data_IF_283276289498
#
_entry.id   IF_283276289498
#
_cell.length_a   1.000
_cell.length_b   1.000
_cell.length_c   1.000
_cell.angle_alpha   90.00
_cell.angle_beta   90.00
_cell.angle_gamma   90.00
#
_symmetry.space_group_name_H-M   'P 1'
#
loop_
_entity.id
_entity.type
_entity.pdbx_description
1 polymer ?
#
# COMPACT_ATOMS: atom_id res chain seq x y z
N UNK A 1 11.58 -9.45 27.51
CA UNK A 1 10.44 -9.64 27.16
C UNK A 1 9.18 -8.62 27.35
N UNK A 2 9.37 -8.08 28.66
CA UNK A 2 8.36 -6.57 29.35
C UNK A 2 8.03 -5.59 28.10
N UNK A 3 9.25 -5.04 27.94
CA UNK A 3 9.91 -3.99 26.40
C UNK A 3 9.32 -4.37 25.06
N UNK A 4 9.24 -5.72 25.00
CA UNK A 4 8.80 -5.79 23.33
C UNK A 4 7.13 -5.59 23.80
N UNK A 5 6.37 -6.28 24.45
CA UNK A 5 4.82 -6.22 24.95
C UNK A 5 4.76 -4.82 24.76
N UNK A 6 5.46 -3.85 25.84
CA UNK A 6 4.71 -2.69 26.22
C UNK A 6 5.25 -2.18 24.66
N UNK A 7 6.02 -2.16 23.84
CA UNK A 7 5.91 -1.49 22.63
C UNK A 7 4.98 -2.35 21.21
N UNK A 8 4.55 -3.33 22.08
CA UNK A 8 3.08 -3.52 20.86
C UNK A 8 2.16 -2.95 21.37
N UNK A 9 1.92 -3.05 23.06
CA UNK A 9 0.75 -2.16 23.06
C UNK A 9 0.48 -1.00 23.01
N UNK A 10 1.40 0.05 23.01
CA UNK A 10 2.34 1.59 22.69
C UNK A 10 1.20 1.23 21.15
N UNK A 11 1.54 0.74 20.63
CA UNK A 11 1.39 0.61 18.59
C UNK A 11 0.07 0.28 18.49
N UNK A 12 -0.66 -0.39 19.17
CA UNK A 12 -2.10 -0.51 19.39
C UNK A 12 -3.12 0.59 19.60
N UNK A 13 -2.38 1.20 20.90
CA UNK A 13 -2.95 2.37 20.75
C UNK A 13 -2.77 3.80 19.73
N UNK A 14 -1.25 3.91 19.93
CA UNK A 14 -1.16 5.15 19.11
C UNK A 14 -0.61 5.06 17.41
N UNK A 15 -1.03 4.19 16.91
CA UNK A 15 -1.53 4.02 15.50
C UNK A 15 -2.62 4.38 14.81
N UNK A 16 -4.21 4.28 15.51
CA UNK A 16 -5.41 4.63 15.63
C UNK A 16 -5.03 6.03 15.96
N UNK A 17 -5.11 6.65 16.84
CA UNK A 17 -4.44 8.01 17.23
C UNK A 17 -3.94 8.83 15.88
N UNK A 18 -2.71 8.23 15.78
CA UNK A 18 -2.25 9.48 14.90
C UNK A 18 -2.69 8.96 13.44
N UNK A 19 -3.24 7.51 12.84
CA UNK A 19 -4.59 8.26 11.78
C UNK A 19 -5.81 8.75 11.82
N UNK A 20 -5.85 9.34 13.41
CA UNK A 20 -7.10 9.90 13.54
C UNK A 20 -7.03 11.72 13.71
N UNK A 21 -5.80 11.79 13.94
CA UNK A 21 -5.02 13.05 13.86
C UNK A 21 -5.24 12.94 12.42
N UNK A 22 -4.21 12.67 11.84
CA UNK A 22 -3.79 12.90 10.33
C UNK A 22 -5.26 12.37 9.39
N UNK A 23 -6.10 11.70 9.69
CA UNK A 23 -7.24 12.13 9.03
C UNK A 23 -8.00 13.43 9.28
N UNK A 24 -8.69 13.81 10.32
CA UNK A 24 -8.80 15.13 10.90
C UNK A 24 -8.08 16.09 10.19
N UNK A 25 -6.67 16.20 10.29
CA UNK A 25 -5.84 17.63 9.45
C UNK A 25 -6.45 17.13 7.56
N UNK A 26 -6.21 16.05 6.88
CA UNK A 26 -6.36 16.03 5.81
C UNK A 26 -8.02 16.44 5.06
N UNK A 27 -8.97 15.89 5.76
CA UNK A 27 -10.21 16.20 6.14
C UNK A 27 -10.71 17.88 6.07
N UNK A 28 -10.21 18.67 7.12
CA UNK A 28 -10.12 19.87 7.15
C UNK A 28 -9.42 20.65 6.22
N UNK A 29 -8.26 19.91 5.29
CA UNK A 29 -7.63 20.80 4.47
C UNK A 29 -8.59 20.94 3.22
N UNK A 30 -9.42 19.64 3.01
CA UNK A 30 -10.32 19.40 1.81
C UNK A 30 -11.55 19.56 2.17
N UNK A 31 -12.16 20.31 3.15
CA UNK A 31 -13.25 20.96 3.78
C UNK A 31 -12.93 23.04 3.29
N UNK A 32 -11.73 23.18 4.20
CA UNK A 32 -11.63 24.97 3.78
C UNK A 32 -11.11 25.14 2.41
N UNK A 33 -10.79 24.13 1.63
CA UNK A 33 -9.70 24.39 0.47
C UNK A 33 -10.31 23.95 -0.73
N UNK A 34 -11.34 23.09 -0.84
CA UNK A 34 -12.65 22.37 -1.80
C UNK A 34 -13.82 23.28 -1.71
N UNK A 35 -14.44 22.50 -0.31
CA UNK A 35 -15.81 22.58 -0.12
C UNK A 35 -16.43 23.95 -0.12
N UNK A 36 -16.00 24.39 0.90
CA UNK A 36 -16.32 25.76 1.58
C UNK A 36 -15.53 26.84 0.32
N UNK A 37 -14.81 26.79 -1.24
CA UNK A 37 -15.09 27.66 -1.94
C UNK A 37 -16.27 27.87 -2.76
N UNK A 38 -15.76 29.04 -2.96
CA UNK A 38 -17.15 29.87 -4.48
C UNK A 38 -17.34 29.03 -5.39
N UNK A 39 -16.32 28.51 -5.88
CA UNK A 39 -16.74 27.49 -6.77
C UNK A 39 -16.04 26.36 -6.47
N UNK A 40 -16.55 25.06 -5.78
CA UNK A 40 -15.77 24.46 -5.52
C UNK A 40 -15.53 22.96 -6.41
N UNK A 41 -16.39 22.94 -7.73
CA UNK A 41 -16.34 22.20 -8.93
C UNK A 41 -14.88 22.94 -9.26
N UNK A 42 -14.88 24.22 -9.81
CA UNK A 42 -13.37 24.61 -10.55
C UNK A 42 -12.39 24.42 -9.53
N UNK A 43 -12.60 24.36 -7.93
CA UNK A 43 -11.59 24.32 -7.23
C UNK A 43 -10.59 22.76 -7.19
N UNK A 44 -11.79 21.38 -7.38
CA UNK A 44 -11.46 19.81 -7.30
C UNK A 44 -10.71 19.90 -8.56
N UNK A 45 -10.92 20.37 -9.98
CA UNK A 45 -10.27 20.30 -10.67
C UNK A 45 -8.66 20.33 -10.84
N UNK A 46 -8.34 21.14 -9.93
CA UNK A 46 -7.03 21.32 -9.46
C UNK A 46 -6.00 21.26 -8.34
N UNK A 47 -7.11 21.58 -7.21
CA UNK A 47 -7.06 20.76 -5.85
C UNK A 47 -6.93 19.28 -5.77
N UNK A 48 -7.83 18.97 -6.42
CA UNK A 48 -7.80 17.16 -6.23
C UNK A 48 -6.70 16.46 -6.63
N UNK A 49 -6.07 16.55 -7.50
CA UNK A 49 -4.73 16.11 -8.21
C UNK A 49 -3.55 16.26 -6.91
N UNK A 50 -3.77 17.57 -6.55
CA UNK A 50 -2.34 18.17 -5.77
C UNK A 50 -2.46 17.27 -4.41
N UNK A 51 -4.28 17.45 -3.67
CA UNK A 51 -4.42 16.64 -2.77
C UNK A 51 -4.36 14.85 -2.45
N UNK A 52 -4.12 14.49 -4.08
CA UNK A 52 -3.94 12.65 -4.13
C UNK A 52 -2.60 12.72 -4.32
N UNK A 53 -1.25 13.83 -4.75
CA UNK A 53 0.00 13.53 -4.44
C UNK A 53 0.33 12.48 -3.44
N UNK A 54 0.32 12.87 -2.05
CA UNK A 54 0.57 11.88 -0.91
C UNK A 54 0.26 10.87 -1.37
N UNK A 55 -1.17 10.77 -1.69
CA UNK A 55 -1.68 9.07 -1.67
C UNK A 55 -1.30 8.26 -2.53
N UNK A 56 -0.51 9.23 -3.80
CA UNK A 56 -0.18 8.29 -4.54
C UNK A 56 1.37 8.01 -4.27
N UNK A 57 1.77 8.79 -3.91
CA UNK A 57 2.99 8.99 -3.08
C UNK A 57 3.74 7.74 -2.01
N UNK A 58 2.25 7.79 -0.98
CA UNK A 58 2.10 6.30 -0.46
C UNK A 58 1.86 5.02 -1.43
N UNK A 59 1.13 5.05 -2.03
CA UNK A 59 1.13 3.82 -2.85
C UNK A 59 2.33 3.43 -3.65
N UNK A 60 2.89 4.28 -4.18
CA UNK A 60 4.14 4.44 -4.79
C UNK A 60 4.99 3.63 -4.04
N UNK A 61 5.30 3.69 -2.69
CA UNK A 61 6.16 3.26 -1.86
C UNK A 61 5.42 2.30 -1.18
N UNK A 62 4.65 1.78 -0.87
CA UNK A 62 3.55 0.62 -0.58
C UNK A 62 3.92 -0.56 -1.28
N UNK A 63 3.95 0.34 -2.95
CA UNK A 63 4.38 -1.04 -3.79
C UNK A 63 5.68 -1.60 -3.97
N UNK A 64 6.40 -0.31 -4.07
CA UNK A 64 8.03 -0.61 -3.81
C UNK A 64 8.39 -1.73 -2.61
N UNK A 65 7.76 -1.48 -1.32
CA UNK A 65 8.62 -2.24 -0.35
C UNK A 65 7.17 -3.30 -0.27
N UNK A 66 6.67 -3.42 -0.25
CA UNK A 66 5.46 -4.64 -0.33
C UNK A 66 5.36 -5.76 -1.78
N UNK A 67 5.33 -5.18 -2.68
CA UNK A 67 4.53 -5.63 -4.05
C UNK A 67 6.20 -5.90 -4.75
N UNK A 68 6.41 -5.38 -4.85
CA UNK A 68 8.42 -5.27 -6.13
C UNK A 68 9.49 -5.83 -4.71
N UNK A 69 9.33 -6.04 -3.44
CA UNK A 69 10.47 -6.31 -3.07
C UNK A 69 10.85 -7.82 -3.08
N UNK A 70 10.25 -8.64 -3.52
CA UNK A 70 10.86 -9.58 -4.56
C UNK A 70 11.47 -9.68 -5.25
N UNK A 71 11.20 -8.83 -6.36
CA UNK A 71 12.38 -8.07 -7.57
C UNK A 71 13.00 -7.45 -7.14
N UNK A 72 13.09 -6.18 -6.07
CA UNK A 72 14.31 -5.72 -5.77
C UNK A 72 15.29 -6.66 -4.86
N UNK A 73 15.01 -7.32 -4.55
CA UNK A 73 16.19 -8.49 -3.92
C UNK A 73 16.63 -9.45 -4.82
N UNK A 74 16.10 -9.96 -6.20
CA UNK A 74 16.39 -10.46 -7.35
C UNK A 74 17.72 -9.87 -8.10
N UNK A 75 17.18 -8.35 -8.35
CA UNK A 75 17.82 -7.50 -9.02
C UNK A 75 19.27 -7.17 -8.51
N UNK A 76 18.95 -7.00 -6.83
CA UNK A 76 20.42 -6.79 -6.11
C UNK A 76 21.63 -8.44 -6.51
N UNK A 77 20.86 -9.70 -6.23
CA UNK A 77 21.36 -10.93 -6.46
C UNK A 77 22.11 -11.24 -7.67
N UNK A 78 21.42 -10.37 -8.61
CA UNK A 78 21.81 -10.61 -10.29
C UNK A 78 22.90 -9.74 -10.33
N UNK A 79 22.99 -8.55 -9.77
CA UNK A 79 24.11 -7.49 -9.95
C UNK A 79 23.52 -6.29 -10.63
N UNK A 80 22.10 -6.11 -10.86
CA UNK A 80 21.83 -5.38 -11.60
C UNK A 80 21.66 -3.82 -10.74
N UNK A 81 21.48 -3.97 -8.89
CA UNK A 81 21.75 -3.26 -8.50
C UNK A 81 22.94 -3.19 -7.46
N UNK A 82 23.36 -2.22 -6.77
CA UNK A 82 24.68 -1.97 -5.94
C UNK A 82 24.28 -2.49 -4.68
N UNK A 83 23.14 -1.64 -3.95
CA UNK A 83 22.79 -2.21 -2.65
C UNK A 83 20.72 -2.01 -2.66
N UNK A 84 20.79 -3.29 -2.32
CA UNK A 84 18.94 -3.53 -1.85
C UNK A 84 18.55 -1.98 -0.99
N UNK A 85 19.33 -2.06 0.17
CA UNK A 85 18.86 -1.16 0.98
C UNK A 85 18.93 0.15 0.53
N UNK A 86 19.38 0.39 -0.77
CA UNK A 86 19.08 2.05 -0.96
C UNK A 86 17.42 1.68 -1.98
N UNK A 87 16.86 0.81 -1.47
CA UNK A 87 14.85 0.81 -2.09
C UNK A 87 14.53 0.20 -1.45
N UNK A 88 15.00 -0.98 -0.18
CA UNK A 88 13.82 -1.36 1.09
C UNK A 88 14.69 -1.08 1.99
N UNK A 89 13.67 -0.96 3.44
CA UNK A 89 13.81 -0.79 4.36
C UNK A 89 14.50 -1.73 5.31
N UNK A 90 15.74 -1.16 5.72
CA UNK A 90 16.82 -1.69 6.46
C UNK A 90 16.30 -2.54 7.38
N UNK A 91 16.34 -4.00 7.80
CA UNK A 91 15.83 -4.51 8.43
C UNK A 91 16.66 -4.53 10.15
N UNK A 92 18.14 -4.71 10.27
CA UNK A 92 19.00 -4.56 10.65
C UNK A 92 20.61 -3.63 10.73
N UNK A 93 20.56 -3.35 12.21
CA UNK A 93 21.21 -1.56 12.40
C UNK A 93 21.19 -0.22 11.71
N UNK A 94 19.73 -0.01 10.60
CA UNK A 94 19.07 1.54 10.55
C UNK A 94 18.18 1.38 11.42
N UNK A 95 18.03 2.62 11.51
CA UNK A 95 17.20 3.17 12.33
C UNK A 95 16.29 4.17 11.57
N UNK A 96 15.32 4.57 11.53
CA UNK A 96 14.66 5.74 11.12
C UNK A 96 14.40 6.70 12.35
N UNK A 97 15.61 7.15 12.80
CA UNK A 97 15.55 8.39 13.40
C UNK A 97 16.26 9.29 13.23
N UNK A 98 15.86 10.23 12.67
CA UNK A 98 16.98 11.23 11.77
C UNK A 98 18.20 11.28 12.44
N UNK A 99 18.63 11.58 13.67
CA UNK A 99 19.04 11.54 14.72
C UNK A 99 20.23 10.37 15.09
N UNK A 100 19.64 9.82 14.59
CA UNK A 100 21.12 8.43 15.00
C UNK A 100 21.79 8.29 13.95
N UNK A 101 23.02 7.99 14.79
CA UNK A 101 24.42 7.93 13.75
C UNK A 101 23.71 6.47 12.61
N UNK A 102 23.35 5.89 12.93
CA UNK A 102 22.62 4.70 11.55
C UNK A 102 21.55 5.42 10.84
N UNK A 103 20.90 6.47 11.25
CA UNK A 103 19.98 7.00 10.32
C UNK A 103 19.93 6.27 8.75
N UNK A 104 18.78 5.57 8.66
CA UNK A 104 19.11 5.37 7.28
C UNK A 104 17.18 5.41 6.35
N UNK A 105 17.27 5.66 5.06
CA UNK A 105 16.37 6.57 4.31
C UNK A 105 16.67 5.28 2.78
N UNK A 106 15.47 4.93 2.38
CA UNK A 106 15.82 4.32 1.01
C UNK A 106 15.36 5.40 -0.37
N UNK A 107 16.20 6.00 -0.57
CA UNK A 107 16.49 7.13 -1.03
C UNK A 107 16.19 6.92 -2.23
N UNK A 108 16.37 6.39 -3.26
CA UNK A 108 15.87 6.05 -4.29
C UNK A 108 14.50 6.00 -4.67
N UNK A 109 14.00 4.60 -3.68
CA UNK A 109 12.43 4.24 -3.54
C UNK A 109 11.49 5.38 -2.89
N UNK A 110 11.56 6.77 -1.89
CA UNK A 110 11.38 7.98 -2.12
C UNK A 110 11.61 8.64 -3.45
N UNK A 111 12.46 8.81 -4.21
CA UNK A 111 12.41 9.45 -5.16
C UNK A 111 11.31 8.90 -6.41
N UNK A 112 11.62 7.87 -6.64
CA UNK A 112 10.52 7.01 -7.24
C UNK A 112 9.33 7.09 -7.70
N UNK A 113 8.54 6.50 -5.65
CA UNK A 113 7.41 7.19 -5.12
C UNK A 113 6.58 8.12 -5.37
N UNK A 114 8.28 9.55 -5.52
CA UNK A 114 7.73 10.80 -5.78
C UNK A 114 7.55 11.12 -7.08
N UNK A 115 8.18 10.38 -7.86
CA UNK A 115 7.91 10.82 -9.33
C UNK A 115 6.39 9.87 -10.05
N UNK A 116 6.23 9.12 -9.48
CA UNK A 116 5.07 8.12 -9.96
C UNK A 116 3.72 8.82 -9.14
N UNK A 117 4.14 9.36 -8.09
CA UNK A 117 2.98 10.54 -7.94
C UNK A 117 2.71 11.69 -8.50
N UNK A 118 3.63 12.32 -9.20
CA UNK A 118 3.65 13.57 -9.61
C UNK A 118 2.79 13.01 -10.71
N UNK A 119 3.52 11.92 -11.59
CA UNK A 119 2.73 11.50 -13.10
C UNK A 119 1.23 11.22 -13.03
N UNK A 120 0.89 10.11 -11.71
CA UNK A 120 -0.39 9.60 -11.52
C UNK A 120 -0.88 10.92 -11.06
N UNK A 121 -0.49 12.10 -10.28
CA UNK A 121 -1.54 13.60 -10.37
C UNK A 121 -1.63 14.43 -11.51
N UNK A 122 -0.70 14.44 -12.46
CA UNK A 122 -0.79 14.85 -13.85
C UNK A 122 -2.06 14.45 -14.49
N UNK A 123 -1.59 12.87 -14.53
CA UNK A 123 -2.71 12.02 -15.04
C UNK A 123 -4.37 12.13 -14.53
N UNK A 124 -4.39 12.44 -13.24
CA UNK A 124 -5.41 12.53 -12.41
C UNK A 124 -6.09 14.35 -13.12
N UNK A 125 -4.97 15.25 -13.22
CA UNK A 125 -5.41 16.25 -13.72
C UNK A 125 -6.07 16.23 -14.67
N UNK A 126 -5.27 15.20 -15.70
CA UNK A 126 -5.71 15.52 -16.75
C UNK A 126 -7.47 14.75 -17.56
N UNK A 127 -7.33 13.80 -16.74
CA UNK A 127 -8.97 13.33 -16.83
C UNK A 127 -10.00 14.28 -16.21
N UNK A 128 -9.30 14.68 -14.78
CA UNK A 128 -10.22 16.08 -14.78
C UNK A 128 -10.84 17.33 -15.42
N UNK A 129 -9.80 17.73 -15.92
CA UNK A 129 -9.53 18.64 -16.81
C UNK A 129 -10.97 18.36 -18.21
N UNK A 130 -10.76 17.56 -18.62
CA UNK A 130 -12.29 16.96 -19.15
C UNK A 130 -13.13 16.32 -18.85
N UNK A 131 -13.62 15.77 -17.40
CA UNK A 131 -14.92 15.89 -16.84
C UNK A 131 -15.91 16.50 -16.84
N UNK A 132 -16.69 16.51 -17.22
CA UNK A 132 -17.90 17.20 -16.90
C UNK A 132 -19.06 17.08 -15.68
N UNK A 133 -18.85 17.63 -15.08
CA UNK A 133 -19.60 17.62 -13.60
C UNK A 133 -20.62 17.95 -13.67
N UNK A 134 -21.26 18.46 -14.68
CA UNK A 134 -22.73 19.47 -14.58
C UNK A 134 -23.98 18.66 -15.19
N UNK A 135 -23.20 17.72 -15.82
CA UNK A 135 -24.46 16.49 -16.46
C UNK A 135 -25.07 15.70 -15.10
N UNK A 136 -24.95 15.86 -13.80
CA UNK A 136 -24.94 15.52 -13.02
C UNK A 136 -25.75 16.32 -11.97
N UNK A 137 -25.92 17.45 -12.27
CA UNK A 137 -27.68 17.93 -11.37
C UNK A 137 -27.06 18.56 -9.89
N UNK A 138 -26.29 18.60 -9.50
CA UNK A 138 -25.32 18.74 -7.47
C UNK A 138 -23.94 19.05 -7.78
N UNK A 139 -23.33 19.74 -7.34
CA UNK A 139 -21.91 20.48 -7.63
C UNK A 139 -20.81 19.98 -6.69
N UNK A 140 -21.73 19.24 -4.96
CA UNK A 140 -21.02 18.20 -4.66
C UNK A 140 -20.68 17.15 -4.55
N UNK A 141 -21.53 16.83 -5.16
CA UNK A 141 -21.29 14.92 -5.64
C UNK A 141 -20.37 14.92 -6.77
N UNK A 142 -20.16 15.62 -7.58
CA UNK A 142 -18.81 15.68 -8.44
C UNK A 142 -17.37 15.65 -8.18
N UNK A 143 -17.41 15.88 -7.24
CA UNK A 143 -16.10 16.01 -6.16
C UNK A 143 -15.75 14.99 -5.12
N UNK A 144 -16.94 14.10 -4.37
CA UNK A 144 -17.11 12.86 -3.75
C UNK A 144 -16.62 12.04 -4.84
N UNK A 145 -17.11 11.93 -5.85
CA UNK A 145 -16.60 10.70 -7.09
C UNK A 145 -15.47 10.74 -7.10
N UNK A 146 -14.31 11.55 -7.29
CA UNK A 146 -13.51 11.53 -7.24
C UNK A 146 -12.59 11.02 -6.07
N UNK A 147 -12.75 11.08 -5.07
CA UNK A 147 -12.61 10.98 -3.99
C UNK A 147 -13.00 9.28 -3.88
N UNK A 148 -13.92 9.26 -4.37
CA UNK A 148 -14.28 7.27 -4.01
C UNK A 148 -13.42 6.52 -4.81
N UNK A 149 -13.25 6.83 -6.21
CA UNK A 149 -12.45 6.22 -7.30
C UNK A 149 -10.86 6.35 -6.13
N UNK A 150 -10.15 7.24 -5.71
CA UNK A 150 -9.47 7.37 -5.10
C UNK A 150 -9.06 6.17 -4.41
N UNK A 151 -9.96 5.92 -3.44
CA UNK A 151 -10.19 5.37 -2.24
C UNK A 151 -10.62 3.65 -2.78
N UNK A 152 -11.00 3.65 -4.32
CA UNK A 152 -11.21 1.83 -4.03
C UNK A 152 -9.94 1.67 -4.69
N UNK A 153 -9.22 2.37 -5.41
CA UNK A 153 -7.68 2.51 -5.74
C UNK A 153 -6.69 1.42 -4.42
N UNK A 154 -6.99 2.73 -3.31
CA UNK A 154 -6.23 2.71 -2.18
C UNK A 154 -6.48 1.18 -1.55
N UNK A 155 -7.76 0.69 -1.23
CA UNK A 155 -8.34 -0.24 -0.84
C UNK A 155 -8.40 -1.45 -1.58
N UNK A 156 -8.17 -1.27 -3.02
CA UNK A 156 -7.64 -2.78 -4.18
C UNK A 156 -6.02 -2.99 -3.47
N UNK A 157 -5.26 -1.81 -3.80
CA UNK A 157 -4.09 -2.22 -3.15
C UNK A 157 -3.68 -2.97 -1.89
N UNK A 158 -4.44 -2.01 -0.71
CA UNK A 158 -4.33 -2.74 0.72
C UNK A 158 -5.02 -4.09 0.62
N UNK A 159 -5.72 -4.60 -0.25
CA UNK A 159 -6.28 -5.87 0.35
C UNK A 159 -5.59 -6.73 -0.87
N UNK A 160 -4.77 -6.40 -2.38
CA UNK A 160 -3.48 -6.90 -2.61
C UNK A 160 -2.52 -7.18 -1.54
N UNK A 161 -1.55 -6.20 -1.34
CA UNK A 161 -0.97 -6.27 -0.23
C UNK A 161 -0.78 -7.14 1.03
N UNK A 162 -2.24 -7.10 1.63
CA UNK A 162 -2.85 -8.28 2.46
C UNK A 162 -2.64 -9.56 2.07
N UNK A 163 -3.85 -9.78 0.76
CA UNK A 163 -3.30 -11.50 0.16
C UNK A 163 -2.06 -11.86 -0.34
N UNK A 164 -1.56 -10.60 -0.52
CA UNK A 164 0.15 -11.46 -0.77
C UNK A 164 0.83 -11.89 0.43
N UNK A 165 0.70 -11.48 1.34
CA UNK A 165 1.26 -11.69 3.03
C UNK A 165 0.45 -12.89 3.52
N UNK A 166 -0.81 -12.92 3.69
CA UNK A 166 -1.09 -14.27 3.87
C UNK A 166 -1.19 -15.23 3.07
N UNK A 167 -1.08 -15.30 1.45
CA UNK A 167 -0.45 -16.36 1.22
C UNK A 167 0.79 -16.51 1.67
N UNK A 168 2.14 -15.74 1.78
CA UNK A 168 2.85 -16.17 1.93
C UNK A 168 3.06 -17.17 3.76
N UNK A 169 2.27 -16.70 4.45
CA UNK A 169 2.04 -17.64 5.87
C UNK A 169 1.42 -18.89 5.87
N UNK A 170 0.03 -18.79 4.74
CA UNK A 170 -0.35 -20.50 4.12
C UNK A 170 0.87 -20.99 3.42
N UNK A 171 1.18 -20.18 2.60
CA UNK A 171 1.98 -21.06 1.58
C UNK A 171 3.68 -22.02 2.16
N UNK A 172 4.30 -20.85 3.56
CA UNK A 172 5.77 -20.74 4.25
C UNK A 172 5.90 -22.58 4.23
N UNK A 173 5.27 -22.98 5.20
CA UNK A 173 5.28 -24.47 5.70
C UNK A 173 5.37 -25.32 4.45
N UNK A 174 4.51 -24.94 3.19
CA UNK A 174 3.71 -26.07 1.88
C UNK A 174 5.58 -25.98 1.17
N UNK A 175 5.99 -24.80 1.27
CA UNK A 175 7.28 -24.55 0.02
C UNK A 175 8.04 -25.06 1.07
N UNK A 176 8.50 -25.23 2.28
CA UNK A 176 9.40 -26.00 3.22
C UNK A 176 9.42 -27.50 3.40
N UNK A 177 8.14 -28.34 2.93
CA UNK A 177 8.01 -29.03 2.76
C UNK A 177 8.76 -29.65 1.46
N UNK A 178 8.08 -28.85 0.48
CA UNK A 178 8.17 -29.29 -0.63
C UNK A 178 9.75 -29.22 -1.19
N UNK A 179 10.71 -28.48 -0.47
CA UNK A 179 12.08 -28.49 -0.83
C UNK A 179 12.61 -29.39 0.00
N UNK A 180 12.36 -29.84 1.16
CA UNK A 180 12.87 -30.75 2.03
C UNK A 180 12.72 -32.47 0.90
N UNK A 181 11.70 -32.56 0.26
CA UNK A 181 11.53 -33.87 -0.79
C UNK A 181 11.89 -33.77 -1.79
N UNK A 182 12.59 -32.35 -2.82
CA UNK A 182 13.14 -32.16 -3.50
C UNK A 182 14.55 -32.41 -3.65
N UNK A 183 15.17 -31.39 -2.04
CA UNK A 183 16.23 -31.69 -2.20
C UNK A 183 17.21 -33.07 -1.27
N UNK A 184 15.74 -34.04 -1.32
CA UNK A 184 16.39 -34.99 -0.80
C UNK A 184 16.74 -35.23 0.78
N UNK A 185 16.55 -34.64 1.46
CA UNK A 185 16.83 -34.08 2.96
C UNK A 185 17.75 -32.86 3.19
N UNK A 186 17.97 -32.10 2.04
CA UNK A 186 18.75 -31.27 2.98
C UNK A 186 18.13 -29.88 2.64
N UNK A 187 18.14 -28.76 3.84
CA UNK A 187 17.33 -27.70 4.12
C UNK A 187 18.16 -26.90 3.00
N UNK A 188 18.24 -25.89 2.12
CA UNK A 188 18.37 -24.60 1.70
C UNK A 188 18.84 -23.63 2.53
N UNK A 189 19.16 -23.36 2.71
CA UNK A 189 19.12 -21.65 3.31
C UNK A 189 18.53 -20.78 3.09
N UNK A 190 18.26 -20.62 1.61
CA UNK A 190 16.94 -19.91 1.06
C UNK A 190 16.07 -21.02 -0.18
N UNK A 191 14.93 -20.91 0.52
CA UNK A 191 14.12 -21.57 0.04
C UNK A 191 13.03 -20.81 -1.25
N UNK A 192 13.41 -21.33 -2.99
CA UNK A 192 13.09 -20.36 -3.60
C UNK A 192 11.58 -21.39 -3.73
N UNK A 193 10.16 -21.01 -3.81
CA UNK A 193 8.83 -21.24 -3.77
C UNK A 193 8.54 -21.21 -5.42
N UNK A 194 8.15 -22.51 -5.61
CA UNK A 194 7.78 -22.96 -7.19
C UNK A 194 6.65 -21.91 -7.69
N UNK A 195 6.18 -21.71 -8.99
CA UNK A 195 5.36 -20.98 -9.08
C UNK A 195 4.05 -21.52 -9.21
N UNK A 196 3.63 -22.65 -9.43
CA UNK A 196 2.42 -23.47 -8.75
C UNK A 196 2.05 -23.24 -7.48
N UNK A 197 2.85 -23.29 -6.61
CA UNK A 197 2.32 -23.37 -5.33
C UNK A 197 2.36 -22.00 -4.83
N UNK A 198 2.65 -21.38 -5.46
CA UNK A 198 2.32 -19.93 -5.06
C UNK A 198 1.06 -19.45 -6.00
N UNK A 199 0.72 -19.71 -7.00
CA UNK A 199 -0.91 -19.87 -7.82
C UNK A 199 -1.62 -20.23 -6.69
N UNK A 200 -1.17 -21.47 -6.57
CA UNK A 200 -2.46 -22.36 -5.71
C UNK A 200 -2.83 -21.48 -4.26
N UNK A 201 -1.57 -21.22 -3.41
CA UNK A 201 -1.80 -19.72 -2.33
C UNK A 201 -2.86 -19.06 -2.97
N UNK A 202 -2.96 -18.14 -4.07
CA UNK A 202 -3.74 -17.23 -4.12
C UNK A 202 -5.06 -17.74 -5.09
N UNK A 203 -5.38 -18.85 -5.37
CA UNK A 203 -6.39 -19.60 -6.19
C UNK A 203 -7.33 -20.05 -4.48
N UNK A 204 -6.37 -20.35 -3.56
CA UNK A 204 -7.38 -20.79 -2.20
C UNK A 204 -7.68 -19.45 -1.04
N UNK A 205 -7.37 -18.66 -1.42
CA UNK A 205 -7.66 -17.41 -0.91
C UNK A 205 -8.73 -16.77 -1.67
N UNK A 206 -8.53 -16.04 -2.46
CA UNK A 206 -9.38 -15.98 -4.06
C UNK A 206 -10.76 -16.72 -3.98
N UNK A 207 -10.67 -18.26 -3.58
CA UNK A 207 -12.05 -19.26 -3.18
C UNK A 207 -12.80 -18.80 -1.94
N UNK A 208 -11.85 -18.66 -0.87
CA UNK A 208 -12.40 -18.37 0.47
C UNK A 208 -13.10 -17.00 0.72
N UNK A 209 -12.05 -16.27 0.16
CA UNK A 209 -13.03 -14.77 0.12
C UNK A 209 -14.58 -14.72 -0.68
N UNK A 210 -14.71 -15.82 -1.98
CA UNK A 210 -15.48 -15.63 -2.87
C UNK A 210 -17.02 -16.54 -2.17
N UNK A 211 -16.41 -17.60 -1.38
CA UNK A 211 -17.58 -18.17 -0.45
C UNK A 211 -17.59 -17.70 0.82
N UNK A 212 -16.52 -17.67 1.87
CA UNK A 212 -17.17 -17.30 3.27
C UNK A 212 -17.11 -15.76 3.37
N UNK A 213 -16.38 -15.16 2.37
CA UNK A 213 -16.60 -13.47 2.48
C UNK A 213 -18.18 -13.23 2.29
N UNK A 214 -18.55 -13.42 1.71
CA UNK A 214 -19.95 -13.05 1.25
C UNK A 214 -21.34 -14.02 2.17
N UNK A 215 -20.76 -14.73 2.59
CA UNK A 215 -21.46 -15.06 4.00
C UNK A 215 -21.31 -14.45 5.65
N UNK A 216 -19.97 -13.84 5.30
CA UNK A 216 -19.66 -13.11 6.32
C UNK A 216 -20.72 -11.83 6.68
N UNK A 217 -20.85 -11.07 5.44
CA UNK A 217 -21.26 -9.58 4.86
C UNK A 217 -22.69 -9.64 4.80
N UNK A 218 -23.07 -10.91 4.47
CA UNK A 218 -24.86 -11.53 4.56
C UNK A 218 -25.65 -11.43 5.26
N UNK A 219 -25.06 -11.53 6.66
CA UNK A 219 -26.00 -11.96 7.82
C UNK A 219 -26.38 -10.80 9.18
N UNK A 220 -25.89 -9.51 8.39
CA UNK A 220 -26.29 -8.40 9.47
C UNK A 220 -27.17 -7.28 8.81
N UNK A 221 -27.77 -7.69 7.86
CA UNK A 221 -28.87 -6.40 7.02
C UNK A 221 -30.69 -6.87 7.40
N UNK A 222 -30.74 -7.69 9.09
CA UNK A 222 -32.23 -8.13 8.80
C UNK A 222 -32.71 -7.87 10.70
#
# INVERSE_FOLDING_TARGET
NLEIRQKVVMSWVASPLMGGILAFITFFIVRASILEADDPIARSRWLAPILALPTFFTLGLALQFKALKGFISRAASEGWIDDKNDWLPVKENGVFDPFAENAWFPINSLIVAFIIGCIASMILWYVLRDYDFKKQGEGFQGVEKIFVWLQIITAAYVAFAHGANDRSNAIGPMAAVYDILSSGGDLAAKVDVPLWLVLLGSVGIAVGVVNMGVESNGNNWY
#
